data_IF_177362450900
#
_entry.id   IF_177362450900
#
_cell.length_a   1.000
_cell.length_b   1.000
_cell.length_c   1.000
_cell.angle_alpha   90.00
_cell.angle_beta   90.00
_cell.angle_gamma   90.00
#
_symmetry.space_group_name_H-M   'P 1'
#
loop_
_entity.id
_entity.type
_entity.pdbx_description
1 polymer ?
#
# COMPACT_ATOMS: atom_id res chain seq x y z
N UNK A 1 -40.88 -13.60 -2.91
CA UNK A 1 -40.72 -12.99 -1.35
C UNK A 1 -39.98 -14.40 -0.75
N UNK A 2 -39.11 -14.52 -0.16
CA UNK A 2 -38.24 -13.44 0.32
C UNK A 2 -36.37 -13.23 0.07
N UNK A 3 -36.01 -12.18 0.59
CA UNK A 3 -34.57 -12.24 -0.04
C UNK A 3 -33.93 -12.72 0.61
N UNK A 4 -32.82 -13.64 -0.09
CA UNK A 4 -31.20 -14.15 0.46
C UNK A 4 -30.15 -12.62 0.48
N UNK A 5 -30.21 -12.00 1.36
CA UNK A 5 -29.05 -11.27 1.45
C UNK A 5 -27.79 -11.54 1.40
N UNK A 6 -27.64 -10.93 -0.29
CA UNK A 6 -26.19 -11.21 -0.08
C UNK A 6 -25.08 -10.41 0.37
N UNK A 7 -24.98 -11.08 1.28
CA UNK A 7 -23.67 -10.64 2.50
C UNK A 7 -22.58 -10.17 1.49
N UNK A 8 -22.65 -8.64 1.53
CA UNK A 8 -21.41 -8.18 0.43
C UNK A 8 -20.21 -8.49 1.45
N UNK A 9 -18.95 -9.36 0.63
CA UNK A 9 -17.76 -9.85 1.76
C UNK A 9 -17.42 -8.32 1.45
N UNK A 10 -17.23 -7.28 3.23
CA UNK A 10 -16.09 -6.37 3.49
C UNK A 10 -15.07 -6.27 2.58
N UNK A 11 -14.65 -5.47 2.00
CA UNK A 11 -13.18 -5.43 1.04
C UNK A 11 -12.19 -4.92 2.21
N UNK A 12 -11.96 -6.13 2.97
CA UNK A 12 -10.40 -5.68 3.25
C UNK A 12 -9.21 -6.71 3.63
N UNK A 13 -9.26 -7.76 3.01
CA UNK A 13 -8.60 -9.12 2.81
C UNK A 13 -6.99 -8.45 3.08
N UNK A 14 -6.63 -7.44 3.59
CA UNK A 14 -5.28 -6.82 3.53
C UNK A 14 -4.72 -7.19 5.20
N UNK A 15 -3.65 -7.96 5.18
CA UNK A 15 -3.14 -8.02 6.58
C UNK A 15 -2.09 -7.40 6.26
N UNK A 16 -2.49 -5.62 7.11
CA UNK A 16 -1.83 -5.27 7.37
C UNK A 16 0.23 -5.11 8.00
N UNK A 17 -0.06 -5.87 9.18
CA UNK A 17 1.40 -6.51 9.92
C UNK A 17 1.88 -7.23 8.90
N UNK A 18 1.24 -8.20 8.27
CA UNK A 18 1.82 -8.65 7.23
C UNK A 18 2.45 -7.63 6.20
N UNK A 19 1.69 -6.98 5.59
CA UNK A 19 2.42 -5.85 4.71
C UNK A 19 3.32 -5.41 5.26
N UNK A 20 3.27 -4.72 6.25
CA UNK A 20 4.40 -3.82 7.17
C UNK A 20 5.54 -4.87 6.79
N UNK A 21 5.81 -5.90 7.77
CA UNK A 21 6.76 -7.44 7.77
C UNK A 21 7.14 -7.01 6.06
N UNK A 22 6.55 -7.27 5.25
CA UNK A 22 6.97 -7.66 3.52
C UNK A 22 7.17 -5.94 3.19
N UNK A 23 6.95 -5.25 3.34
CA UNK A 23 7.49 -3.64 2.88
C UNK A 23 8.76 -3.34 3.56
N UNK A 24 9.21 -3.86 4.90
CA UNK A 24 10.46 -3.80 5.87
C UNK A 24 11.51 -4.94 5.25
N UNK A 25 11.08 -5.72 4.88
CA UNK A 25 11.38 -6.38 4.80
C UNK A 25 12.21 -6.37 2.86
N UNK A 26 11.54 -6.02 2.34
CA UNK A 26 12.07 -5.12 0.71
C UNK A 26 12.93 -4.04 0.93
N UNK A 27 12.68 -3.02 1.84
CA UNK A 27 13.57 -2.05 2.30
C UNK A 27 15.28 -2.46 2.45
N UNK A 28 14.86 -3.41 3.57
CA UNK A 28 16.19 -4.05 4.13
C UNK A 28 17.09 -4.72 2.61
N UNK A 29 16.46 -5.23 1.92
CA UNK A 29 16.99 -6.21 0.76
C UNK A 29 17.55 -5.09 -0.33
N UNK A 30 16.84 -4.53 -0.64
CA UNK A 30 17.37 -3.38 -1.79
C UNK A 30 19.15 -2.48 -1.06
N UNK A 31 19.15 -2.62 0.19
CA UNK A 31 20.38 -1.79 0.95
C UNK A 31 21.70 -2.90 0.83
N UNK A 32 21.18 -4.12 0.07
CA UNK A 32 22.01 -5.56 -0.07
C UNK A 32 22.55 -5.78 -1.30
N UNK A 33 21.92 -5.16 -2.41
CA UNK A 33 21.97 -5.79 -3.57
C UNK A 33 21.22 -6.95 -4.05
N UNK A 34 20.09 -6.98 -3.69
CA UNK A 34 19.00 -8.46 -4.43
C UNK A 34 19.66 -8.69 -5.88
N UNK A 35 19.86 -10.03 -6.39
CA UNK A 35 19.69 -10.49 -7.50
C UNK A 35 18.80 -9.96 -8.61
N UNK A 36 18.57 -10.46 -9.74
CA UNK A 36 17.63 -10.02 -11.00
C UNK A 36 16.34 -10.77 -10.37
N UNK A 37 16.23 -12.30 -10.33
CA UNK A 37 14.91 -12.79 -10.48
C UNK A 37 14.43 -12.52 -8.56
N UNK A 38 14.89 -11.94 -7.71
CA UNK A 38 14.96 -11.58 -6.36
C UNK A 38 14.08 -10.08 -6.29
N UNK A 39 14.72 -9.47 -7.64
CA UNK A 39 13.50 -8.16 -7.80
C UNK A 39 12.77 -7.97 -8.63
N UNK A 40 12.65 -9.22 -9.32
CA UNK A 40 10.75 -9.27 -10.53
C UNK A 40 9.69 -10.14 -9.03
N UNK A 41 10.21 -10.43 -7.96
CA UNK A 41 9.44 -11.66 -7.01
C UNK A 41 9.08 -10.35 -6.10
N UNK A 42 10.32 -9.70 -5.60
CA UNK A 42 9.81 -8.41 -4.06
C UNK A 42 8.95 -7.55 -4.84
N UNK A 43 9.25 -7.25 -6.18
CA UNK A 43 7.86 -5.96 -7.76
C UNK A 43 6.68 -6.53 -7.10
N UNK A 44 6.56 -8.04 -7.62
CA UNK A 44 5.38 -8.30 -7.72
C UNK A 44 4.42 -8.04 -6.28
N UNK A 45 5.55 -8.38 -4.83
CA UNK A 45 5.37 -8.75 -3.64
C UNK A 45 4.53 -6.88 -2.89
N UNK A 46 5.23 -5.80 -3.27
CA UNK A 46 5.41 -4.80 -3.52
C UNK A 46 3.72 -4.26 -4.01
N UNK A 47 4.02 -4.43 -5.12
CA UNK A 47 2.60 -4.24 -6.38
C UNK A 47 1.56 -4.30 -5.63
N UNK A 48 1.18 -5.89 -5.16
CA UNK A 48 0.00 -6.59 -4.80
C UNK A 48 0.03 -5.45 -3.27
N UNK A 49 1.06 -5.70 -2.50
CA UNK A 49 0.42 -4.66 -1.12
C UNK A 49 -0.19 -3.23 -1.55
N UNK A 50 0.49 -2.90 -2.38
CA UNK A 50 0.18 -0.96 -2.90
C UNK A 50 -1.45 -1.18 -3.28
N UNK A 51 -1.87 -2.39 -4.51
CA UNK A 51 -3.32 -2.57 -4.93
C UNK A 51 -4.25 -2.51 -3.89
N UNK A 52 -3.45 -3.60 -2.77
CA UNK A 52 -4.94 -3.76 -1.63
C UNK A 52 -4.97 -2.22 -0.40
N UNK A 53 -4.03 -1.48 -0.40
CA UNK A 53 -3.89 -0.72 0.53
C UNK A 53 -4.86 0.63 -0.20
N UNK A 54 -4.31 0.94 -1.66
CA UNK A 54 -5.38 1.91 -2.50
C UNK A 54 -6.27 2.50 -1.80
N UNK A 55 -7.59 1.23 -2.17
CA UNK A 55 -8.55 1.46 -2.11
C UNK A 55 -9.20 1.62 -0.48
N UNK A 56 -8.37 1.51 0.31
CA UNK A 56 -8.66 1.66 1.79
C UNK A 56 -8.00 2.75 2.18
N UNK A 57 -7.00 3.45 1.50
CA UNK A 57 -6.63 4.96 1.67
C UNK A 57 -7.60 5.99 1.12
N UNK A 58 -8.15 5.65 -0.21
CA UNK A 58 -9.04 6.64 -1.41
C UNK A 58 -10.20 6.68 -0.01
N UNK A 59 -10.65 5.16 0.34
CA UNK A 59 -11.76 5.39 1.62
C UNK A 59 -11.70 6.21 2.86
N UNK A 60 -10.23 6.16 2.91
CA UNK A 60 -9.87 6.77 4.54
C UNK A 60 -10.22 8.61 4.04
N UNK A 61 -9.36 8.94 2.97
CA UNK A 61 -9.16 10.22 2.74
C UNK A 61 -10.70 11.10 2.25
N UNK A 62 -10.92 9.86 1.49
CA UNK A 62 -13.30 10.88 1.37
C UNK A 62 -13.51 11.53 2.10
N UNK A 63 -13.43 10.25 3.51
CA UNK A 63 -13.61 11.23 4.63
C UNK A 63 -13.84 12.19 5.35
N UNK A 64 -12.57 12.73 4.60
CA UNK A 64 -11.30 14.12 5.66
C UNK A 64 -12.00 15.15 4.89
N UNK A 65 -12.11 16.08 6.24
CA UNK A 65 -12.70 17.39 5.36
C UNK A 65 -11.95 18.14 4.01
N UNK A 66 -12.66 18.73 3.09
CA UNK A 66 -11.90 19.36 1.77
C UNK A 66 -10.63 20.35 2.04
N UNK A 67 -10.81 20.64 3.28
CA UNK A 67 -9.58 21.95 3.35
C UNK A 67 -8.60 21.37 4.49
N UNK A 68 -8.50 19.66 4.73
CA UNK A 68 -7.46 19.06 5.14
C UNK A 68 -6.58 18.95 4.68
N UNK A 69 -5.37 19.75 4.84
CA UNK A 69 -3.98 19.51 4.65
C UNK A 69 -3.38 17.53 4.09
N UNK A 70 -4.12 16.59 5.48
CA UNK A 70 -4.16 15.43 5.09
C UNK A 70 -4.90 14.13 4.15
N UNK A 71 -5.90 15.34 3.99
CA UNK A 71 -7.19 14.88 2.69
C UNK A 71 -5.84 15.03 1.56
N UNK A 72 -5.13 16.06 1.04
CA UNK A 72 -4.08 16.34 0.10
C UNK A 72 -3.18 15.78 0.18
N UNK A 73 -2.79 15.43 1.01
CA UNK A 73 -1.26 14.42 1.20
C UNK A 73 -1.65 12.70 0.94
N UNK A 74 -2.84 12.51 1.43
CA UNK A 74 -3.80 11.17 0.66
C UNK A 74 -3.72 11.17 -0.58
N UNK A 75 -4.54 11.98 -1.52
CA UNK A 75 -4.71 12.21 -2.14
C UNK A 75 -3.54 12.03 -3.28
N UNK A 76 -2.32 12.33 -3.47
CA UNK A 76 -0.85 12.66 -3.63
C UNK A 76 -0.59 11.47 -3.82
N UNK A 77 -0.45 10.83 -2.70
CA UNK A 77 0.05 9.10 -1.81
C UNK A 77 -0.57 8.02 -2.57
N UNK A 78 -1.98 8.70 -3.25
CA UNK A 78 -2.74 7.46 -3.97
C UNK A 78 -2.25 7.75 -5.73
N UNK A 79 -2.34 8.99 -5.97
CA UNK A 79 -1.89 9.12 -6.98
C UNK A 79 -0.89 8.70 -7.55
N UNK A 80 0.44 9.11 -6.77
CA UNK A 80 1.68 7.99 -6.30
C UNK A 80 1.69 6.56 -6.92
N UNK A 81 0.88 6.31 -6.03
CA UNK A 81 0.63 4.50 -5.63
C UNK A 81 0.19 4.10 -7.09
N UNK A 82 -1.06 4.58 -7.54
CA UNK A 82 -1.75 4.14 -8.91
C UNK A 82 -0.55 4.42 -10.02
N UNK A 83 0.14 5.41 -9.90
CA UNK A 83 1.59 5.11 -11.14
C UNK A 83 2.46 4.38 -11.12
N UNK A 84 2.91 3.72 -9.87
CA UNK A 84 3.69 2.66 -9.43
C UNK A 84 2.88 1.66 -10.13
N UNK A 85 1.83 1.53 -10.07
CA UNK A 85 1.09 0.16 -10.61
C UNK A 85 1.36 0.34 -12.01
N UNK A 86 1.34 1.27 -12.59
CA UNK A 86 1.29 1.38 -14.29
C UNK A 86 2.62 1.34 -15.14
N UNK A 87 3.86 1.11 -14.23
CA UNK A 87 5.30 1.49 -15.07
C UNK A 87 5.18 -0.21 -15.01
N UNK A 88 5.33 -0.98 -16.42
CA UNK A 88 5.47 -2.57 -16.31
C UNK A 88 6.90 -2.87 -16.75
N UNK A 89 7.56 -1.82 -17.28
CA UNK A 89 9.04 -2.05 -17.84
C UNK A 89 10.11 -2.08 -17.19
N UNK A 90 9.66 -1.51 -15.63
CA UNK A 90 10.51 -1.22 -14.22
C UNK A 90 10.72 -2.43 -13.77
N UNK A 91 10.04 -3.70 -13.78
CA UNK A 91 10.01 -4.65 -12.87
C UNK A 91 10.84 -5.25 -12.34
N UNK A 92 12.46 -5.53 -13.06
CA UNK A 92 13.82 -5.70 -12.50
C UNK A 92 14.62 -4.62 -11.96
N UNK A 93 14.33 -2.91 -11.89
CA UNK A 93 14.55 -1.94 -11.24
C UNK A 93 14.31 -2.36 -9.89
N UNK A 94 15.74 -2.20 -8.85
CA UNK A 94 16.55 -1.82 -7.87
C UNK A 94 15.57 -0.51 -7.26
N UNK A 95 15.83 0.27 -8.09
CA UNK A 95 15.46 1.76 -7.63
C UNK A 95 14.03 1.95 -7.45
N UNK A 96 13.36 0.88 -8.65
CA UNK A 96 12.07 1.23 -8.66
C UNK A 96 11.08 0.78 -7.82
N UNK A 97 11.86 -0.59 -7.28
CA UNK A 97 11.48 -1.37 -6.33
C UNK A 97 11.39 -0.70 -5.09
N UNK A 98 12.50 0.41 -4.60
CA UNK A 98 12.56 1.27 -3.68
C UNK A 98 11.40 2.18 -3.59
N UNK A 99 11.15 2.99 -5.04
CA UNK A 99 10.21 3.71 -4.86
C UNK A 99 8.63 3.22 -4.33
N UNK A 100 8.56 2.30 -5.23
CA UNK A 100 7.15 1.49 -4.57
C UNK A 100 7.14 0.90 -3.13
N UNK A 101 8.14 0.27 -2.57
CA UNK A 101 7.76 0.01 -1.38
C UNK A 101 7.91 1.04 -0.37
N UNK A 102 8.84 2.07 -0.78
CA UNK A 102 8.46 3.63 -0.25
C UNK A 102 7.13 4.45 0.05
N UNK A 103 6.45 4.53 -1.63
CA UNK A 103 4.76 4.40 -1.83
C UNK A 103 3.70 3.78 -0.78
N UNK A 104 4.12 2.14 -0.64
CA UNK A 104 3.68 1.30 0.11
C UNK A 104 3.54 1.23 1.69
N UNK A 105 4.69 1.61 2.11
CA UNK A 105 4.96 2.56 3.71
C UNK A 105 4.32 3.69 4.02
N UNK A 106 3.89 4.55 2.95
CA UNK A 106 3.10 5.87 3.13
C UNK A 106 1.96 5.43 3.33
N UNK A 107 1.54 4.68 2.93
CA UNK A 107 0.12 4.02 2.73
C UNK A 107 -0.31 3.52 4.12
N UNK A 108 0.75 2.16 4.51
CA UNK A 108 0.49 1.94 5.33
C UNK A 108 0.47 2.76 6.84
N UNK A 109 0.98 4.18 6.68
CA UNK A 109 1.13 4.72 7.66
C UNK A 109 -0.42 5.88 8.16
N UNK A 110 -1.19 5.54 7.44
CA UNK A 110 -2.61 5.59 7.59
C UNK A 110 -3.60 4.49 8.52
N UNK A 111 -3.01 3.55 8.32
CA UNK A 111 -3.34 2.10 9.61
C UNK A 111 -2.44 2.06 10.20
N UNK A 112 -2.35 3.04 11.57
CA UNK A 112 -0.81 2.35 12.57
C UNK A 112 -1.84 1.68 13.29
N UNK A 113 -0.73 0.70 14.01
CA UNK A 113 -0.96 -0.77 14.48
C UNK A 113 -0.93 -0.17 15.63
N UNK A 114 -1.58 0.73 16.74
CA UNK A 114 -1.94 1.21 17.72
C UNK A 114 -3.03 2.12 18.15
N UNK A 115 -4.75 1.33 18.56
CA UNK A 115 -5.34 2.33 19.19
C UNK A 115 -4.51 3.05 20.04
N UNK A 116 -4.54 4.06 19.74
CA UNK A 116 -3.82 5.41 20.91
C UNK A 116 -4.52 4.89 22.27
N UNK A 117 -3.35 4.36 23.03
CA UNK A 117 -3.36 4.51 24.69
C UNK A 117 -3.79 5.88 25.01
N UNK A 118 -4.76 5.97 26.13
CA UNK A 118 -5.56 7.09 26.51
C UNK A 118 -4.13 6.80 27.78
N UNK A 119 -3.32 8.09 27.85
CA UNK A 119 -2.57 8.34 28.80
C UNK A 119 -2.60 9.68 29.26
#
# INVERSE_FOLDING_TARGET
MDAQGYGSPAPSGVDFEAARRTVSAIKARIKVCPAREDTEHLMAEARAILAGLIPLVDAYVRRLPSTSLERDRGRDTIARARTALTWTHTGSSITYLGYVAHVADHLLGYFPDRIPEEG
#
